data_IF_151755876623
#
_entry.id   IF_151755876623
#
_cell.length_a   1.000
_cell.length_b   1.000
_cell.length_c   1.000
_cell.angle_alpha   90.00
_cell.angle_beta   90.00
_cell.angle_gamma   90.00
#
_symmetry.space_group_name_H-M   'P 1'
#
loop_
_entity.id
_entity.type
_entity.pdbx_description
1 polymer ?
#
# COMPACT_ATOMS: atom_id res chain seq x y z
N UNK A 1 9.89 -3.37 22.91
CA UNK A 1 9.37 -4.15 21.73
C UNK A 1 9.77 -3.13 20.91
N UNK A 2 9.54 -3.23 19.51
CA UNK A 2 9.89 -1.90 18.54
C UNK A 2 8.88 -2.72 17.16
N UNK A 3 8.15 -1.88 17.07
CA UNK A 3 6.96 -2.41 15.80
C UNK A 3 8.18 -1.98 14.56
N UNK A 4 8.07 -3.25 13.87
CA UNK A 4 8.97 -3.10 12.26
C UNK A 4 8.37 -2.99 11.23
N UNK A 5 7.15 -3.62 11.15
CA UNK A 5 6.16 -3.59 9.51
C UNK A 5 5.15 -4.41 9.78
N UNK A 6 4.16 -4.03 8.97
CA UNK A 6 3.28 -4.44 8.45
C UNK A 6 2.91 -5.41 6.84
N UNK A 7 3.14 -6.86 6.98
CA UNK A 7 2.79 -7.24 5.81
C UNK A 7 1.48 -7.84 5.09
N UNK A 8 1.39 -7.25 3.59
CA UNK A 8 0.58 -7.23 3.28
C UNK A 8 1.13 -8.19 1.85
N UNK A 9 0.21 -9.51 1.01
CA UNK A 9 0.06 -10.40 0.07
C UNK A 9 -0.12 -9.32 -1.31
N UNK A 10 0.57 -9.26 -2.45
CA UNK A 10 -0.21 -8.61 -3.18
C UNK A 10 -0.01 -9.54 -4.58
N UNK A 11 -1.09 -9.42 -5.59
CA UNK A 11 -1.10 -10.37 -6.63
C UNK A 11 -0.38 -9.87 -7.90
N UNK A 12 0.15 -8.53 -7.88
CA UNK A 12 0.87 -7.75 -9.14
C UNK A 12 1.38 -7.03 -7.87
N UNK A 13 2.68 -7.22 -8.28
CA UNK A 13 4.08 -6.25 -8.03
C UNK A 13 3.98 -4.65 -8.70
N UNK A 14 4.32 -5.06 -9.60
CA UNK A 14 3.84 -3.25 -10.86
C UNK A 14 2.42 -2.65 -10.46
N UNK A 15 0.86 -3.38 -10.33
CA UNK A 15 -0.15 -2.52 -9.57
C UNK A 15 -0.01 -2.21 -8.15
N UNK A 16 1.00 -2.63 -7.45
CA UNK A 16 0.74 -2.54 -6.08
C UNK A 16 1.65 -0.95 -5.66
N UNK A 17 3.00 -1.20 -6.47
CA UNK A 17 4.14 -0.23 -6.62
C UNK A 17 3.64 0.84 -7.19
N UNK A 18 2.58 0.66 -8.44
CA UNK A 18 1.93 1.86 -8.78
C UNK A 18 0.89 2.84 -7.50
N UNK A 19 0.64 2.31 -6.78
CA UNK A 19 -0.65 2.26 -6.21
C UNK A 19 0.28 2.81 -4.75
N UNK A 20 0.97 2.18 -3.81
CA UNK A 20 1.64 2.97 -2.73
C UNK A 20 2.87 3.89 -3.26
N UNK A 21 3.84 3.73 -3.70
CA UNK A 21 4.98 4.87 -4.54
C UNK A 21 4.64 5.55 -5.32
N UNK A 22 4.03 5.35 -7.08
CA UNK A 22 3.94 6.62 -7.92
C UNK A 22 2.31 7.54 -7.17
N UNK A 23 1.62 6.86 -6.88
CA UNK A 23 -0.27 7.61 -6.44
C UNK A 23 0.16 8.47 -4.98
N UNK A 24 0.77 7.02 -3.59
CA UNK A 24 0.47 7.77 -2.46
C UNK A 24 1.77 8.28 -1.89
N UNK A 25 2.87 8.09 -3.08
CA UNK A 25 4.27 8.53 -2.67
C UNK A 25 5.27 8.13 -1.55
N UNK A 26 4.81 6.46 -1.49
CA UNK A 26 5.66 5.54 -0.43
C UNK A 26 6.78 5.39 -1.28
N UNK A 27 8.08 5.05 -0.58
CA UNK A 27 9.04 4.95 -0.96
C UNK A 27 9.61 3.83 -0.55
N UNK A 28 10.52 3.03 -1.79
CA UNK A 28 10.69 1.44 -1.72
C UNK A 28 12.41 1.58 -0.75
N UNK A 29 12.58 1.47 0.22
CA UNK A 29 13.64 1.23 1.11
C UNK A 29 14.43 -0.30 1.08
N UNK A 30 13.70 -1.27 0.46
CA UNK A 30 14.80 -2.59 0.34
C UNK A 30 13.78 -3.39 -0.53
N UNK A 31 14.37 -4.10 -1.05
CA UNK A 31 13.85 -5.15 -2.01
C UNK A 31 14.81 -6.61 -1.71
N UNK A 32 14.11 -7.54 -1.60
CA UNK A 32 15.30 -8.89 -1.95
C UNK A 32 14.35 -10.15 -2.33
N UNK A 33 14.53 -11.21 -3.11
CA UNK A 33 14.34 -11.98 -3.93
C UNK A 33 14.78 -13.45 -3.19
N UNK A 34 14.08 -14.37 -2.99
CA UNK A 34 13.78 -15.57 -2.26
C UNK A 34 13.35 -16.67 -3.48
N UNK A 35 14.48 -17.27 -4.41
CA UNK A 35 14.49 -17.97 -5.50
C UNK A 35 14.11 -19.68 -5.45
N UNK A 36 14.53 -19.66 -3.63
CA UNK A 36 14.16 -20.86 -3.26
C UNK A 36 12.88 -20.86 -2.78
N UNK A 37 12.33 -19.51 -2.09
CA UNK A 37 10.73 -19.56 -1.74
C UNK A 37 9.80 -19.21 -3.17
N UNK A 38 10.57 -18.77 -4.09
CA UNK A 38 9.63 -18.11 -5.18
C UNK A 38 9.01 -16.73 -4.50
N UNK A 39 9.61 -15.81 -3.92
CA UNK A 39 8.81 -14.91 -3.53
C UNK A 39 9.68 -14.10 -3.74
N UNK A 40 9.33 -12.90 -3.72
CA UNK A 40 9.56 -10.78 -3.61
C UNK A 40 9.51 -10.20 -2.52
N UNK A 41 9.64 -9.28 -2.00
CA UNK A 41 9.63 -9.01 -0.70
C UNK A 41 10.10 -7.50 -0.91
N UNK A 42 9.25 -6.15 -1.05
CA UNK A 42 9.53 -4.65 -0.70
C UNK A 42 9.10 -4.24 0.22
N UNK A 43 9.95 -3.34 1.23
CA UNK A 43 9.59 -2.44 2.04
C UNK A 43 9.56 -0.82 1.41
N UNK A 44 8.14 -0.84 1.71
CA UNK A 44 7.59 0.71 1.81
C UNK A 44 8.14 1.22 3.13
N UNK A 45 7.89 2.61 3.13
CA UNK A 45 8.22 3.63 4.19
C UNK A 45 7.71 5.18 3.34
N UNK A 46 6.97 5.83 4.19
CA UNK A 46 6.61 7.00 3.69
C UNK A 46 7.50 8.02 3.88
N UNK A 47 7.61 9.01 3.34
CA UNK A 47 8.73 10.09 3.37
C UNK A 47 9.14 10.69 4.79
N UNK A 48 10.28 11.10 5.69
CA UNK A 48 10.06 10.99 6.69
C UNK A 48 9.98 10.28 8.33
N UNK A 49 9.45 9.01 7.40
CA UNK A 49 9.17 8.33 8.75
C UNK A 49 10.54 7.28 8.89
N UNK A 50 10.77 6.87 10.43
CA UNK A 50 11.72 6.28 10.76
C UNK A 50 11.01 5.44 11.31
N UNK A 51 11.74 4.04 11.07
CA UNK A 51 11.33 2.53 11.01
C UNK A 51 10.28 1.40 10.64
N UNK A 52 8.87 2.02 11.15
CA UNK A 52 8.03 1.11 10.52
C UNK A 52 7.76 1.48 8.74
N UNK A 53 7.35 0.36 8.65
CA UNK A 53 7.03 -0.25 7.36
C UNK A 53 5.87 -0.83 6.81
N UNK A 54 5.65 -0.75 5.27
CA UNK A 54 4.81 -1.41 4.83
C UNK A 54 5.76 -2.86 4.16
N UNK A 55 5.53 -3.79 4.30
CA UNK A 55 6.38 -5.19 3.26
C UNK A 55 5.11 -5.63 2.82
N UNK A 56 5.19 -5.36 1.61
CA UNK A 56 4.60 -6.18 -0.11
C UNK A 56 5.23 -7.29 0.07
N UNK A 57 4.98 -8.76 -0.02
CA UNK A 57 4.98 -9.62 -0.43
C UNK A 57 4.29 -10.72 -1.94
N UNK A 58 5.34 -10.72 -2.53
CA UNK A 58 4.68 -10.92 -4.38
C UNK A 58 5.35 -12.45 -4.19
N UNK A 59 4.31 -13.31 -4.03
CA UNK A 59 4.61 -14.96 -4.47
C UNK A 59 4.69 -14.73 -5.93
N UNK A 60 5.26 -15.71 -7.06
CA UNK A 60 5.74 -15.72 -7.98
C UNK A 60 4.92 -16.73 -8.63
N UNK A 61 4.34 -17.79 -7.74
CA UNK A 61 3.19 -18.72 -8.65
C UNK A 61 1.70 -17.45 -7.89
N UNK A 62 0.58 -17.37 -9.42
CA UNK A 62 -0.28 -17.28 -9.18
C UNK A 62 -0.96 -17.40 -8.23
N UNK A 63 -1.55 -16.25 -7.48
CA UNK A 63 -2.72 -16.65 -5.87
C UNK A 63 -3.70 -15.81 -5.98
N UNK A 64 -4.55 -16.03 -6.01
CA UNK A 64 -6.29 -15.31 -5.87
C UNK A 64 -6.20 -15.19 -4.21
N UNK A 65 -6.49 -13.53 -3.95
CA UNK A 65 -6.61 -13.43 -2.50
C UNK A 65 -8.18 -12.76 -2.26
N UNK A 66 -8.93 -13.21 -0.85
CA UNK A 66 -9.69 -12.96 -0.28
C UNK A 66 -9.57 -11.70 0.99
N UNK A 67 -10.00 -11.27 0.81
CA UNK A 67 -9.75 -10.12 1.93
C UNK A 67 -10.23 -10.52 3.58
N UNK A 68 -11.05 -11.22 3.36
CA UNK A 68 -11.44 -11.69 4.87
C UNK A 68 -12.39 -10.27 5.72
N UNK A 69 -12.37 -10.44 6.81
CA UNK A 69 -13.02 -9.41 7.85
C UNK A 69 -12.12 -8.92 9.17
N UNK A 70 -10.79 -9.56 8.95
CA UNK A 70 -9.82 -9.40 10.40
C UNK A 70 -9.23 -8.18 10.01
N UNK A 71 -8.40 -7.87 9.28
CA UNK A 71 -7.98 -6.94 8.57
C UNK A 71 -8.73 -5.47 7.98
N UNK A 72 -8.32 -4.54 8.76
CA UNK A 72 -9.09 -3.04 8.56
C UNK A 72 -8.27 -2.41 7.63
N UNK A 73 -7.62 -1.72 7.96
CA UNK A 73 -6.62 -0.77 7.63
C UNK A 73 -5.29 -0.17 7.62
N UNK A 74 -4.79 0.48 6.95
CA UNK A 74 -3.92 1.10 6.88
C UNK A 74 -4.00 2.55 6.95
N UNK A 75 -3.45 3.73 7.86
CA UNK A 75 -3.61 5.05 7.74
C UNK A 75 -2.31 5.69 8.08
N UNK A 76 -2.61 7.20 7.05
CA UNK A 76 -1.93 8.14 6.34
C UNK A 76 -2.66 9.26 6.33
N UNK A 77 -1.34 10.10 6.99
CA UNK A 77 -1.49 11.32 7.07
C UNK A 77 -1.16 12.07 6.35
N UNK A 78 -1.99 12.92 5.18
CA UNK A 78 -1.29 14.01 3.94
C UNK A 78 -1.72 15.07 4.38
N UNK A 79 -1.27 16.20 3.35
CA UNK A 79 -0.85 17.79 3.52
C UNK A 79 -2.39 18.20 3.24
N UNK A 80 -2.66 17.70 2.11
CA UNK A 80 -4.14 17.98 1.29
C UNK A 80 -4.95 16.24 0.70
N UNK A 81 -5.95 16.36 1.44
CA UNK A 81 -6.80 15.07 1.10
C UNK A 81 -7.62 15.32 -0.01
N UNK A 82 -7.94 16.70 -0.27
CA UNK A 82 -8.85 16.76 -1.04
C UNK A 82 -8.00 16.53 -2.67
N UNK A 83 -6.87 17.33 -2.75
CA UNK A 83 -5.70 17.19 -3.69
C UNK A 83 -5.68 16.01 -4.26
N UNK A 84 -5.32 14.73 -3.40
CA UNK A 84 -4.64 13.51 -2.86
C UNK A 84 -5.98 12.75 -3.63
N UNK A 85 -7.08 13.31 -3.24
CA UNK A 85 -8.44 12.25 -3.63
C UNK A 85 -8.34 12.31 -4.68
N UNK A 86 -8.77 13.56 -5.17
CA UNK A 86 -8.44 14.04 -6.88
C UNK A 86 -7.76 13.24 -7.40
N UNK A 87 -6.69 13.31 -7.59
CA UNK A 87 -5.32 12.66 -8.32
C UNK A 87 -5.76 10.63 -8.29
N UNK A 88 -5.91 10.42 -7.15
CA UNK A 88 -6.31 9.21 -6.97
C UNK A 88 -7.44 8.66 -7.94
N UNK A 89 -8.62 9.41 -7.86
CA UNK A 89 -9.96 8.94 -8.49
C UNK A 89 -9.04 8.74 -10.15
N UNK A 90 -8.96 10.05 -10.72
CA UNK A 90 -8.01 10.01 -12.25
C UNK A 90 -7.15 9.48 -12.54
N UNK A 91 -6.25 8.66 -11.38
CA UNK A 91 -5.39 7.31 -11.62
C UNK A 91 -6.52 6.04 -11.50
N UNK A 92 -7.86 6.25 -11.40
CA UNK A 92 -8.49 4.88 -11.55
C UNK A 92 -8.58 4.24 -10.39
N UNK A 93 -8.07 4.38 -8.88
CA UNK A 93 -8.41 4.44 -7.68
C UNK A 93 -9.91 4.93 -7.00
N UNK A 94 -10.22 3.75 -6.47
CA UNK A 94 -11.80 3.58 -5.96
C UNK A 94 -11.24 4.20 -4.72
N UNK A 95 -12.44 5.48 -4.52
CA UNK A 95 -12.47 6.02 -3.32
C UNK A 95 -13.59 5.01 -2.51
N UNK A 96 -13.65 4.74 -1.83
CA UNK A 96 -14.97 3.95 -0.43
C UNK A 96 -15.66 5.40 -0.07
N UNK A 97 -15.11 6.02 0.65
CA UNK A 97 -15.42 7.21 1.02
C UNK A 97 -14.76 8.80 0.95
N UNK A 98 -15.31 9.66 0.03
CA UNK A 98 -14.67 10.99 -0.42
C UNK A 98 -14.78 11.32 1.20
N UNK A 99 -13.62 12.57 0.83
CA UNK A 99 -13.44 13.26 2.37
C UNK A 99 -14.36 14.34 2.36
N UNK A 100 -15.74 13.82 2.97
CA UNK A 100 -16.56 14.85 2.86
C UNK A 100 -16.47 15.53 3.92
N UNK A 101 -16.02 15.19 4.87
CA UNK A 101 -15.53 16.10 6.69
C UNK A 101 -14.16 17.25 5.82
N UNK A 102 -13.38 16.86 5.33
CA UNK A 102 -11.99 17.47 4.82
C UNK A 102 -10.96 16.60 6.00
N UNK A 103 -11.42 15.42 6.88
CA UNK A 103 -10.28 14.92 7.51
C UNK A 103 -10.25 13.82 7.77
N UNK A 104 -10.99 12.48 6.66
CA UNK A 104 -10.69 11.20 6.52
C UNK A 104 -11.60 10.67 5.17
N UNK A 105 -10.71 9.94 4.36
CA UNK A 105 -10.95 9.58 3.60
C UNK A 105 -10.73 8.20 2.93
N UNK A 106 -11.31 6.83 2.37
CA UNK A 106 -11.11 5.50 2.63
C UNK A 106 -11.31 5.28 0.79
N UNK A 107 -9.64 4.84 0.60
CA UNK A 107 -9.80 4.46 -0.74
C UNK A 107 -9.14 3.10 -0.77
N UNK A 108 -9.32 2.10 -1.68
CA UNK A 108 -9.07 0.80 -2.16
C UNK A 108 -7.53 0.77 -2.55
N UNK A 109 -6.45 -0.45 -2.36
CA UNK A 109 -5.34 -0.75 -2.92
C UNK A 109 -5.97 -2.41 -3.74
N UNK A 110 -4.81 -2.26 -4.80
CA UNK A 110 -4.58 -2.85 -6.02
C UNK A 110 -5.94 -4.58 -5.59
N UNK A 111 -5.58 -4.86 -4.57
CA UNK A 111 -5.84 -6.31 -4.01
C UNK A 111 -6.68 -5.65 -2.45
#
# INVERSE_FOLDING_TARGET
>A
MKYLHTMVRVSSLDASLDFYCTQLGLRERKRSENERGRFTLVFLAAPGADGACLELTFTWDPEVYTGGRNFGHLAYQVDDIHALCTRLQEAGVTINRPPRDGYMAFVRSPD
#
